data_IF_094224235222
#
_entry.id   IF_094224235222
#
_cell.length_a   1.000
_cell.length_b   1.000
_cell.length_c   1.000
_cell.angle_alpha   90.00
_cell.angle_beta   90.00
_cell.angle_gamma   90.00
#
_symmetry.space_group_name_H-M   'P 1'
#
loop_
_entity.id
_entity.type
_entity.pdbx_description
1 polymer ?
#
# COMPACT_ATOMS: atom_id res chain seq x y z
N UNK A 1 12.47 19.19 -7.38
CA UNK A 1 11.13 18.64 -6.78
C UNK A 1 11.29 19.74 -5.01
N UNK A 2 10.30 20.02 -4.33
CA UNK A 2 10.99 20.55 -2.66
C UNK A 2 11.37 19.59 -1.95
N UNK A 3 12.31 19.75 -1.34
CA UNK A 3 13.46 19.03 -0.54
C UNK A 3 12.32 18.10 0.61
N UNK A 4 10.79 18.50 0.98
CA UNK A 4 10.11 17.92 1.77
C UNK A 4 9.75 16.42 1.48
N UNK A 5 9.91 16.28 0.38
CA UNK A 5 9.20 15.15 -0.23
C UNK A 5 9.54 13.83 0.03
N UNK A 6 9.51 12.52 -0.40
CA UNK A 6 9.92 11.54 -0.02
C UNK A 6 11.20 10.67 -1.44
N UNK A 7 10.47 11.25 -2.06
CA UNK A 7 11.02 11.56 -3.64
C UNK A 7 12.81 12.24 -3.18
N UNK A 8 12.57 13.51 -2.65
CA UNK A 8 14.14 14.05 -2.16
C UNK A 8 14.83 13.41 -1.24
N UNK A 9 13.82 13.23 -0.44
CA UNK A 9 14.86 12.05 0.79
C UNK A 9 15.53 10.95 0.04
N UNK A 10 14.71 10.17 -0.83
CA UNK A 10 15.23 9.15 -1.60
C UNK A 10 16.45 9.11 -1.80
N UNK A 11 16.39 10.24 -2.73
CA UNK A 11 17.41 10.85 -3.86
C UNK A 11 19.01 10.52 -3.05
N UNK A 12 18.50 11.99 -1.95
CA UNK A 12 19.67 12.39 -1.14
C UNK A 12 20.31 11.16 -0.38
N UNK A 13 19.93 10.37 0.21
CA UNK A 13 19.76 9.56 1.27
C UNK A 13 20.77 8.40 0.73
N UNK A 14 20.07 7.69 -0.75
CA UNK A 14 20.88 6.99 -1.53
C UNK A 14 22.01 7.39 -2.13
N UNK A 15 22.28 8.57 -2.89
CA UNK A 15 23.48 9.46 -3.36
C UNK A 15 24.38 9.77 -2.12
N UNK A 16 24.32 10.10 -0.80
CA UNK A 16 25.12 9.98 0.30
C UNK A 16 25.34 8.57 0.80
N UNK A 17 24.76 7.39 0.86
CA UNK A 17 25.00 5.99 0.98
C UNK A 17 26.00 5.43 0.22
N UNK A 18 26.07 5.62 -1.11
CA UNK A 18 26.75 4.78 -2.10
C UNK A 18 27.93 5.89 -2.66
N UNK A 19 27.99 7.13 -2.38
CA UNK A 19 29.48 7.96 -2.24
C UNK A 19 28.74 8.57 -3.57
N UNK A 20 27.53 8.54 -4.34
CA UNK A 20 27.05 8.73 -5.78
C UNK A 20 27.09 10.21 -5.70
N UNK A 21 27.39 11.21 -6.92
CA UNK A 21 26.84 12.82 -7.06
C UNK A 21 25.57 12.07 -7.89
N UNK A 22 24.80 13.35 -6.75
CA UNK A 22 23.23 13.60 -7.12
C UNK A 22 22.90 14.22 -8.58
N UNK A 23 23.16 14.28 -9.67
CA UNK A 23 23.26 14.78 -10.65
C UNK A 23 22.50 14.28 -11.15
N UNK A 24 21.24 14.25 -10.87
CA UNK A 24 20.20 13.73 -11.81
C UNK A 24 19.14 14.88 -11.40
N UNK A 25 17.75 14.89 -12.29
CA UNK A 25 16.82 15.67 -12.64
C UNK A 25 15.50 14.56 -12.45
N UNK A 26 14.46 14.66 -11.66
CA UNK A 26 13.51 13.33 -11.57
C UNK A 26 12.33 14.15 -11.51
N UNK A 27 11.47 13.78 -11.95
CA UNK A 27 10.12 14.44 -12.60
C UNK A 27 8.87 13.81 -12.39
N UNK A 28 8.25 13.91 -11.50
CA UNK A 28 7.04 12.76 -10.32
C UNK A 28 5.77 13.61 -11.33
N UNK A 29 4.72 12.66 -11.67
CA UNK A 29 3.87 13.02 -12.72
C UNK A 29 2.15 12.36 -11.74
N UNK A 30 2.37 12.79 -10.52
CA UNK A 30 1.24 12.62 -9.34
C UNK A 30 -0.07 12.27 -9.59
N UNK A 31 -0.84 10.74 -9.70
CA UNK A 31 -1.63 10.41 -9.88
C UNK A 31 -2.32 9.35 -8.92
N UNK A 32 -1.77 8.89 -8.00
CA UNK A 32 -2.56 8.40 -6.73
C UNK A 32 -3.17 9.50 -5.98
N UNK A 33 -4.39 9.73 -5.11
CA UNK A 33 -4.74 10.70 -4.92
C UNK A 33 -4.27 11.01 -2.89
N UNK A 34 -3.47 11.85 -2.66
CA UNK A 34 -2.62 11.94 -1.09
C UNK A 34 -4.32 11.52 -0.28
N UNK A 35 -3.82 10.70 1.00
CA UNK A 35 -4.26 10.54 1.80
C UNK A 35 -6.02 9.10 1.64
N UNK A 36 -5.43 8.98 0.92
CA UNK A 36 -6.22 7.75 0.24
C UNK A 36 -6.26 6.29 0.60
N UNK A 37 -4.86 6.14 1.61
CA UNK A 37 -4.57 4.69 1.39
C UNK A 37 -3.69 4.13 0.88
N UNK A 38 -3.30 4.42 -0.48
CA UNK A 38 -2.76 3.53 -1.64
C UNK A 38 -1.05 3.87 -1.34
N UNK A 39 -0.46 4.37 -1.15
CA UNK A 39 0.43 4.70 -0.45
C UNK A 39 1.82 5.17 -1.80
N UNK A 40 0.78 6.07 -2.73
CA UNK A 40 1.37 6.94 -3.50
C UNK A 40 2.89 7.55 -3.28
N UNK A 41 3.22 7.90 -2.08
CA UNK A 41 4.06 9.43 -2.02
C UNK A 41 5.54 7.59 -1.50
N UNK A 42 4.75 6.48 -1.10
CA UNK A 42 6.15 5.91 -0.74
C UNK A 42 6.37 5.09 -1.86
N UNK A 43 5.40 4.94 -2.86
CA UNK A 43 5.54 4.51 -4.32
C UNK A 43 6.73 4.97 -5.21
N UNK A 44 6.82 6.44 -5.29
CA UNK A 44 7.23 7.35 -5.73
C UNK A 44 8.32 7.49 -5.40
N UNK A 45 8.52 6.73 -4.22
CA UNK A 45 10.12 6.87 -3.41
C UNK A 45 10.86 5.57 -3.51
N UNK A 46 9.96 4.27 -3.42
CA UNK A 46 10.49 2.91 -4.03
C UNK A 46 10.93 3.23 -5.40
N UNK A 47 10.24 3.79 -6.45
CA UNK A 47 10.77 3.99 -7.88
C UNK A 47 11.72 4.47 -7.68
N UNK A 48 11.95 6.09 -6.89
CA UNK A 48 12.74 6.51 -7.24
C UNK A 48 14.11 5.53 -6.46
N UNK A 49 14.50 4.88 -5.45
CA UNK A 49 15.26 4.13 -5.52
C UNK A 49 15.73 3.20 -6.19
N UNK A 50 14.55 2.52 -7.03
CA UNK A 50 14.51 1.78 -7.85
C UNK A 50 15.70 2.00 -9.18
N UNK A 51 15.06 3.05 -9.61
CA UNK A 51 15.53 4.11 -10.69
C UNK A 51 17.44 4.42 -10.47
N UNK A 52 17.63 5.15 -9.45
CA UNK A 52 19.02 5.72 -8.67
C UNK A 52 19.74 4.46 -8.83
N UNK A 53 19.54 3.28 -8.04
CA UNK A 53 19.90 2.10 -7.67
C UNK A 53 20.95 1.69 -8.85
N UNK A 54 20.28 1.26 -10.24
CA UNK A 54 20.18 0.80 -11.81
C UNK A 54 21.17 1.81 -12.22
N UNK A 55 20.89 3.04 -11.88
CA UNK A 55 21.73 3.99 -12.48
C UNK A 55 22.90 4.01 -12.06
N UNK A 56 23.32 3.82 -10.71
CA UNK A 56 24.59 3.57 -10.23
C UNK A 56 24.99 2.35 -9.85
N UNK A 57 24.63 1.50 -10.99
CA UNK A 57 24.78 0.11 -11.32
C UNK A 57 25.00 -0.69 -9.17
N UNK A 58 23.70 -0.75 -8.84
CA UNK A 58 23.46 -1.43 -7.60
C UNK A 58 21.79 -2.29 -7.50
N UNK A 59 21.75 -3.33 -7.25
CA UNK A 59 21.08 -3.90 -7.33
C UNK A 59 19.82 -3.16 -6.17
N UNK A 60 18.52 -3.14 -6.37
CA UNK A 60 17.47 -2.29 -5.93
C UNK A 60 17.32 -2.93 -4.46
N UNK A 61 17.57 -4.79 -4.22
CA UNK A 61 17.87 -5.16 -3.19
C UNK A 61 19.04 -5.09 -2.14
N UNK A 62 20.12 -4.35 -2.94
CA UNK A 62 21.68 -4.11 -1.95
C UNK A 62 20.93 -3.48 -0.30
N UNK A 63 21.65 -4.48 0.52
CA UNK A 63 21.20 -4.08 1.87
C UNK A 63 21.31 -2.72 2.13
N UNK A 64 22.39 -1.68 1.55
CA UNK A 64 22.49 0.01 1.66
C UNK A 64 21.11 0.40 1.33
N UNK A 65 20.31 0.27 -0.11
CA UNK A 65 19.25 0.55 -0.82
C UNK A 65 18.34 0.00 0.26
N UNK A 66 18.05 -1.04 0.42
CA UNK A 66 16.75 -1.11 1.90
C UNK A 66 17.20 -0.53 3.02
N UNK A 67 18.24 -0.24 3.44
CA UNK A 67 18.45 0.50 4.56
C UNK A 67 17.71 2.17 4.71
N UNK A 68 18.14 2.32 3.17
CA UNK A 68 17.82 4.00 2.76
C UNK A 68 16.36 3.74 2.92
N UNK A 69 15.43 3.19 2.29
CA UNK A 69 14.17 2.94 1.71
C UNK A 69 13.38 2.64 3.46
N UNK A 70 13.95 2.40 4.25
CA UNK A 70 13.55 2.06 5.87
C UNK A 70 13.68 3.56 6.30
N UNK A 71 14.62 4.12 6.35
CA UNK A 71 14.54 5.44 6.98
C UNK A 71 13.92 6.56 6.32
N UNK A 72 13.45 6.11 4.65
CA UNK A 72 12.66 7.48 4.15
C UNK A 72 11.16 7.09 4.01
N UNK A 73 10.82 5.55 4.74
CA UNK A 73 9.61 5.63 5.09
C UNK A 73 9.08 3.84 5.26
N UNK A 74 8.20 3.80 6.39
CA UNK A 74 7.92 2.05 6.39
C UNK A 74 7.43 1.79 5.21
N UNK A 75 6.71 1.90 4.66
CA UNK A 75 6.28 1.51 3.39
C UNK A 75 6.96 1.23 2.01
N UNK A 76 8.00 1.97 2.27
CA UNK A 76 8.89 2.25 0.72
C UNK A 76 9.62 0.73 0.58
N UNK A 77 9.97 0.21 1.50
CA UNK A 77 10.57 -0.91 1.04
C UNK A 77 10.07 -2.14 0.52
N UNK A 78 8.71 -2.26 0.77
CA UNK A 78 8.14 -2.84 -0.29
C UNK A 78 7.80 -2.35 -1.45
N UNK A 79 8.24 -1.35 -1.77
CA UNK A 79 8.09 -0.94 -3.18
C UNK A 79 9.57 -0.74 -3.90
N UNK A 80 10.53 -1.62 -3.21
CA UNK A 80 11.75 -2.44 -4.28
C UNK A 80 11.45 -3.52 -4.53
N UNK A 81 10.07 -4.38 -4.57
CA UNK A 81 9.88 -5.53 -5.04
C UNK A 81 8.51 -5.43 -4.58
N UNK A 82 7.81 -5.00 -5.23
CA UNK A 82 6.05 -5.13 -4.70
C UNK A 82 5.21 -6.36 -5.35
N UNK A 83 5.74 -7.28 -4.76
CA UNK A 83 4.84 -8.49 -4.86
C UNK A 83 3.94 -8.69 -3.13
N UNK A 84 2.54 -9.95 -3.11
CA UNK A 84 2.29 -10.02 -2.06
C UNK A 84 3.48 -10.30 -0.71
N UNK A 85 3.68 -9.61 0.05
CA UNK A 85 4.52 -10.00 0.95
C UNK A 85 4.10 -9.53 2.58
N UNK A 86 4.44 -10.39 3.67
CA UNK A 86 4.36 -9.95 4.94
C UNK A 86 5.74 -9.42 5.27
N UNK A 87 5.24 -8.33 6.05
CA UNK A 87 6.37 -7.41 6.94
C UNK A 87 5.82 -7.84 8.35
N UNK A 88 7.16 -7.34 8.86
CA UNK A 88 6.96 -7.20 10.59
C UNK A 88 6.92 -5.90 11.19
N UNK A 89 7.49 -5.65 11.98
CA UNK A 89 7.67 -4.62 12.98
C UNK A 89 7.09 -3.34 12.37
N UNK A 90 7.15 -2.39 12.08
CA UNK A 90 6.35 -0.80 11.77
C UNK A 90 6.29 -1.22 9.91
N UNK A 91 5.97 -2.54 9.51
CA UNK A 91 5.72 -2.38 8.02
C UNK A 91 7.53 -2.79 7.07
N UNK A 92 8.60 -2.78 7.88
CA UNK A 92 9.41 -2.10 7.25
C UNK A 92 10.44 -3.74 6.98
N UNK A 93 10.15 -4.89 7.91
CA UNK A 93 11.02 -5.68 8.06
C UNK A 93 10.37 -6.56 7.06
N UNK A 94 11.10 -7.56 5.88
CA UNK A 94 10.37 -8.14 5.18
C UNK A 94 10.81 -9.46 5.85
N UNK A 95 9.51 -10.16 6.13
CA UNK A 95 9.48 -11.64 6.34
C UNK A 95 9.25 -13.05 5.53
N UNK A 96 8.32 -12.78 4.73
CA UNK A 96 8.28 -13.54 3.46
C UNK A 96 7.51 -12.67 2.28
N UNK A 97 8.08 -12.89 1.36
CA UNK A 97 7.53 -12.78 0.08
C UNK A 97 6.46 -13.95 -1.29
N UNK A 98 5.89 -13.59 -1.33
CA UNK A 98 4.36 -15.03 -1.27
C UNK A 98 4.67 -14.73 -3.30
N UNK A 99 3.90 -15.70 -4.45
CA UNK A 99 4.00 -15.73 -5.32
C UNK A 99 3.31 -14.50 -5.74
N UNK A 100 3.61 -14.03 -6.85
CA UNK A 100 2.22 -13.14 -7.75
C UNK A 100 0.92 -13.75 -8.55
N UNK A 101 -0.25 -13.24 -7.96
CA UNK A 101 -0.92 -13.57 -8.48
C UNK A 101 -1.78 -12.35 -9.37
N UNK A 102 -2.85 -13.14 -10.11
CA UNK A 102 -3.67 -11.83 -10.68
C UNK A 102 -5.36 -11.41 -10.46
N UNK A 103 -5.86 -11.11 -10.23
CA UNK A 103 -7.05 -11.11 -9.91
C UNK A 103 -7.75 -9.46 -10.16
N UNK A 104 -8.71 -9.30 -10.76
CA UNK A 104 -9.40 -7.91 -11.02
C UNK A 104 -9.70 -7.34 -9.86
N UNK A 105 -9.53 -6.25 -9.95
CA UNK A 105 -9.97 -4.78 -8.95
C UNK A 105 -10.31 -3.65 -9.12
N UNK A 106 -11.52 -3.33 -8.68
CA UNK A 106 -11.90 -1.95 -8.56
C UNK A 106 -11.44 -1.50 -7.25
N UNK A 107 -11.26 -0.08 -7.44
CA UNK A 107 -10.99 0.92 -6.43
C UNK A 107 -11.98 1.88 -6.09
N UNK A 108 -12.60 2.50 -5.03
CA UNK A 108 -13.49 2.92 -4.98
C UNK A 108 -13.23 4.26 -3.82
N UNK A 109 -13.38 5.28 -3.93
CA UNK A 109 -12.57 6.28 -3.12
C UNK A 109 -13.91 7.07 -2.61
N UNK A 110 -14.11 7.43 -1.69
CA UNK A 110 -15.41 8.06 -1.09
C UNK A 110 -14.73 10.01 -1.40
N UNK A 111 -15.97 10.78 -2.14
CA UNK A 111 -15.55 12.73 -2.04
C UNK A 111 -15.35 13.07 -0.81
N UNK A 112 -14.44 12.59 0.06
CA UNK A 112 -13.21 13.47 0.69
C UNK A 112 -12.19 14.15 1.08
N UNK A 113 -11.67 14.56 1.99
CA UNK A 113 -10.12 14.75 2.22
C UNK A 113 -9.02 13.54 2.39
N UNK A 114 -10.00 12.59 2.71
CA UNK A 114 -9.15 11.27 2.86
C UNK A 114 -8.80 11.19 4.62
N UNK A 115 -8.10 10.21 4.91
CA UNK A 115 -8.14 10.25 6.32
C UNK A 115 -6.38 10.29 6.84
N UNK A 116 -6.16 11.19 7.74
CA UNK A 116 -4.59 10.98 7.63
C UNK A 116 -4.30 10.06 8.70
N UNK A 117 -3.34 8.98 8.43
CA UNK A 117 -2.64 7.77 8.60
C UNK A 117 -2.49 8.00 10.70
N UNK A 118 -1.82 9.05 10.80
CA UNK A 118 -1.98 8.94 12.45
C UNK A 118 -3.59 9.15 13.10
N UNK A 119 -4.50 9.80 12.33
CA UNK A 119 -5.23 9.92 12.80
C UNK A 119 -6.45 8.54 13.21
N UNK A 120 -6.06 8.07 11.64
CA UNK A 120 -6.52 6.24 11.83
C UNK A 120 -5.91 5.51 13.03
N UNK A 121 -4.73 5.87 13.39
CA UNK A 121 -3.66 4.90 14.00
C UNK A 121 -4.68 5.31 15.84
N UNK A 122 -4.56 6.53 15.73
CA UNK A 122 -4.53 7.07 17.23
C UNK A 122 -6.21 6.48 17.62
N UNK A 123 -7.18 6.25 16.77
CA UNK A 123 -8.68 5.88 17.08
C UNK A 123 -8.66 4.66 17.22
N UNK A 124 -7.32 3.71 16.56
CA UNK A 124 -7.69 2.21 16.21
C UNK A 124 -7.03 2.14 18.14
N UNK A 125 -6.51 2.76 18.72
CA UNK A 125 -5.77 3.11 19.95
C UNK A 125 -6.80 3.10 20.63
N UNK A 126 -7.91 3.91 20.49
CA UNK A 126 -8.91 4.31 21.25
C UNK A 126 -9.48 3.74 21.44
N UNK A 127 -10.22 2.65 20.15
CA UNK A 127 -10.99 1.88 20.08
C UNK A 127 -10.79 0.74 20.61
N UNK A 128 -9.49 0.31 21.13
CA UNK A 128 -8.57 -1.26 21.83
C UNK A 128 -9.28 -2.66 21.39
N UNK A 129 -8.90 -2.02 19.71
CA UNK A 129 -9.76 -3.72 19.28
C UNK A 129 -8.38 -4.28 18.99
N UNK A 130 -9.01 -5.32 19.09
CA UNK A 130 -7.52 -6.88 19.30
C UNK A 130 -7.45 -7.32 17.82
N UNK A 131 -5.93 -7.36 17.18
CA UNK A 131 -5.96 -7.57 15.51
C UNK A 131 -6.21 -8.66 15.25
N UNK A 132 -6.73 -9.12 14.01
CA UNK A 132 -6.91 -10.14 13.34
C UNK A 132 -5.57 -11.19 12.71
N UNK A 133 -5.57 -12.26 13.21
CA UNK A 133 -4.29 -13.16 12.87
C UNK A 133 -4.15 -13.00 10.89
N UNK A 134 -3.16 -13.24 10.89
CA UNK A 134 -3.00 -13.24 9.38
C UNK A 134 -2.63 -14.76 8.74
N UNK A 135 -2.30 -15.90 10.21
CA UNK A 135 -1.73 -16.96 9.16
C UNK A 135 -2.76 -17.81 8.23
N UNK A 136 -3.69 -17.50 8.20
CA UNK A 136 -4.78 -18.27 6.96
C UNK A 136 -4.55 -17.49 5.67
N UNK A 137 -4.71 -16.38 5.62
CA UNK A 137 -4.45 -15.24 4.57
C UNK A 137 -2.98 -15.54 4.07
N UNK A 138 -1.80 -15.80 4.62
CA UNK A 138 -0.45 -16.37 4.31
C UNK A 138 -0.38 -17.83 3.81
N UNK A 139 -1.21 -18.64 4.55
CA UNK A 139 -1.64 -19.75 3.89
C UNK A 139 -1.89 -19.66 2.60
N UNK A 140 -3.23 -19.08 2.46
CA UNK A 140 -3.81 -18.53 0.79
C UNK A 140 -3.07 -18.23 -0.14
N UNK A 141 -1.99 -17.26 0.23
CA UNK A 141 -0.94 -16.61 -0.21
C UNK A 141 -0.10 -17.74 -1.01
N UNK A 142 0.18 -18.33 -0.44
CA UNK A 142 1.67 -19.52 -0.46
C UNK A 142 1.05 -20.26 -1.51
N UNK A 143 -0.87 -20.79 -1.57
CA UNK A 143 -0.74 -21.39 -2.17
C UNK A 143 -1.57 -20.74 -3.82
N UNK A 144 -1.24 -19.81 -3.78
CA UNK A 144 -1.59 -18.92 -4.88
C UNK A 144 -3.20 -19.02 -4.70
N UNK A 145 -4.24 -19.32 -3.81
CA UNK A 145 -5.54 -19.29 -4.08
C UNK A 145 -6.44 -18.05 -3.40
N UNK A 146 -6.18 -17.31 -4.63
CA UNK A 146 -7.30 -16.16 -4.83
C UNK A 146 -8.17 -16.45 -3.95
N UNK A 147 -9.17 -17.09 -3.86
CA UNK A 147 -10.24 -17.25 -3.03
C UNK A 147 -10.14 -17.64 -1.75
N UNK A 148 -9.44 -18.19 -1.36
CA UNK A 148 -9.00 -18.20 0.05
C UNK A 148 -8.26 -17.18 0.19
N UNK A 149 -7.33 -16.13 -0.04
CA UNK A 149 -6.92 -14.75 0.07
C UNK A 149 -8.18 -14.07 0.10
N UNK A 150 -9.16 -14.21 -0.67
CA UNK A 150 -10.26 -12.94 -0.34
C UNK A 150 -11.10 -13.19 0.93
N UNK A 151 -10.89 -14.34 1.55
CA UNK A 151 -11.80 -15.06 2.30
C UNK A 151 -11.65 -14.65 3.72
N UNK A 152 -9.91 -14.62 3.81
CA UNK A 152 -9.22 -13.93 5.03
C UNK A 152 -8.62 -12.63 5.08
N UNK A 153 -9.47 -11.63 4.00
CA UNK A 153 -9.16 -10.41 3.75
C UNK A 153 -9.19 -9.46 5.47
N UNK A 154 -8.46 -8.94 5.52
CA UNK A 154 -8.93 -8.32 6.87
C UNK A 154 -7.91 -6.92 7.39
N UNK A 155 -8.50 -5.72 7.53
CA UNK A 155 -7.61 -4.78 7.88
C UNK A 155 -7.92 -3.85 8.99
N UNK A 156 -6.59 -4.12 9.78
CA UNK A 156 -6.94 -3.95 11.47
C UNK A 156 -7.82 -2.14 11.88
N UNK A 157 -7.86 -1.69 10.75
CA UNK A 157 -7.78 0.06 10.84
C UNK A 157 -9.36 0.70 9.72
N UNK A 158 -9.40 -0.62 9.66
CA UNK A 158 -10.68 -0.24 8.64
C UNK A 158 -12.07 -0.40 9.72
N UNK A 159 -12.28 -0.56 10.43
CA UNK A 159 -13.07 0.30 11.57
C UNK A 159 -12.56 1.41 12.42
N UNK A 160 -11.72 2.07 12.51
CA UNK A 160 -10.96 3.05 12.57
C UNK A 160 -11.51 4.36 11.49
N UNK A 161 -11.21 3.87 10.32
CA UNK A 161 -11.52 4.32 9.29
C UNK A 161 -12.61 4.86 9.15
N UNK A 162 -13.47 3.98 9.20
CA UNK A 162 -14.79 3.70 9.30
C UNK A 162 -16.05 4.88 10.38
N UNK A 163 -14.95 5.11 11.21
CA UNK A 163 -15.64 6.00 12.62
C UNK A 163 -15.04 6.97 12.17
N UNK A 164 -13.67 7.31 11.63
CA UNK A 164 -13.90 8.42 11.27
C UNK A 164 -14.25 9.27 10.48
N UNK A 165 -14.56 8.64 9.05
CA UNK A 165 -15.61 8.53 8.01
C UNK A 165 -16.42 7.82 7.53
N UNK A 166 -17.59 8.18 7.99
CA UNK A 166 -18.81 7.35 7.38
C UNK A 166 -18.67 7.40 6.36
N UNK A 167 -18.41 7.80 5.28
CA UNK A 167 -18.63 7.65 3.49
C UNK A 167 -17.70 6.15 3.67
N UNK A 168 -16.81 5.74 4.11
CA UNK A 168 -15.89 4.90 4.40
C UNK A 168 -17.04 3.72 4.84
N UNK A 169 -17.58 3.69 5.51
CA UNK A 169 -18.46 2.51 5.86
C UNK A 169 -19.55 2.47 4.78
N UNK A 170 -20.19 3.53 4.26
CA UNK A 170 -21.42 3.31 3.42
C UNK A 170 -20.82 2.27 2.05
N UNK A 171 -19.47 3.14 1.57
CA UNK A 171 -18.29 2.05 0.48
C UNK A 171 -18.48 0.92 0.71
N UNK A 172 -18.39 0.22 2.17
CA UNK A 172 -17.96 -1.21 2.04
C UNK A 172 -19.22 -1.82 1.84
N UNK A 173 -20.18 -1.09 3.04
CA UNK A 173 -21.86 -1.83 2.57
C UNK A 173 -22.33 -1.98 0.92
N UNK A 174 -22.06 -1.03 0.49
CA UNK A 174 -22.34 -1.01 -0.90
C UNK A 174 -21.61 -2.08 -1.61
N UNK A 175 -20.18 -2.24 -1.66
CA UNK A 175 -19.58 -2.96 -2.29
C UNK A 175 -19.53 -4.05 -1.73
N UNK A 176 -20.07 -4.70 -0.30
CA UNK A 176 -20.09 -5.97 -0.07
C UNK A 176 -21.68 -6.51 -1.10
N UNK A 177 -22.34 -5.68 -0.86
CA UNK A 177 -23.58 -6.39 -1.73
C UNK A 177 -23.60 -6.10 -3.14
N UNK A 178 -22.60 -6.24 -4.12
CA UNK A 178 -22.40 -5.70 -5.71
C UNK A 178 -22.23 -7.20 -5.99
N UNK A 179 -23.05 -7.94 -7.40
CA UNK A 179 -22.69 -9.06 -7.70
C UNK A 179 -21.41 -9.09 -8.28
N UNK A 180 -20.58 -10.23 -8.20
CA UNK A 180 -19.35 -10.52 -9.19
C UNK A 180 -17.91 -9.80 -7.63
N UNK A 181 -18.51 -9.16 -6.32
CA UNK A 181 -17.85 -8.99 -5.63
C UNK A 181 -17.43 -10.23 -4.38
N UNK A 182 -16.20 -10.87 -4.77
CA UNK A 182 -15.21 -11.97 -3.72
C UNK A 182 -15.35 -11.62 -2.48
N UNK A 183 -15.02 -10.22 -2.41
CA UNK A 183 -14.14 -9.37 -1.33
C UNK A 183 -13.85 -7.82 -1.21
N UNK A 184 -14.42 -7.24 0.11
CA UNK A 184 -14.51 -6.04 0.16
C UNK A 184 -13.04 -5.17 0.78
N UNK A 185 -12.17 -4.51 0.91
CA UNK A 185 -11.53 -3.87 2.25
C UNK A 185 -10.99 -2.64 2.09
N UNK A 186 -11.23 -2.07 3.38
CA UNK A 186 -10.55 -0.06 2.94
C UNK A 186 -8.87 -0.15 2.87
N UNK A 187 -7.94 -0.07 2.37
CA UNK A 187 -6.50 0.17 1.72
C UNK A 187 -5.78 1.11 2.87
N UNK A 188 -4.83 0.36 3.30
CA UNK A 188 -3.99 0.75 4.56
C UNK A 188 -4.56 2.07 5.39
N UNK A 189 -4.77 2.78 5.50
CA UNK A 189 -5.72 3.69 6.73
C UNK A 189 -7.01 4.42 6.19
N UNK A 190 -7.06 4.44 5.20
CA UNK A 190 -8.47 4.70 4.30
C UNK A 190 -7.86 5.92 3.37
N UNK A 191 -8.65 6.75 2.99
CA UNK A 191 -10.11 6.65 2.74
C UNK A 191 -10.54 5.52 1.38
N UNK A 192 -9.27 5.61 1.11
CA UNK A 192 -10.14 4.26 -0.53
C UNK A 192 -10.21 2.98 0.20
N UNK A 193 -11.09 1.84 -0.66
CA UNK A 193 -11.45 0.87 -0.81
C UNK A 193 -10.96 0.21 -2.00
N UNK A 194 -10.69 -0.75 -1.77
CA UNK A 194 -10.59 -2.09 -3.24
C UNK A 194 -11.58 -3.20 -2.62
N UNK A 195 -12.17 -3.87 -4.31
CA UNK A 195 -13.41 -5.02 -4.14
C UNK A 195 -12.15 -5.94 -5.16
N UNK A 196 -11.70 -7.24 -4.76
CA UNK A 196 -11.80 -8.60 -5.59
C UNK A 196 -12.81 -8.67 -6.18
N UNK A 197 -13.00 -8.70 -7.71
CA UNK A 197 -13.84 -9.33 -8.42
C UNK A 197 -13.36 -10.32 -8.89
N UNK A 198 -14.74 -11.39 -9.42
CA UNK A 198 -14.96 -12.27 -10.11
C UNK A 198 -14.15 -12.39 -11.68
N UNK A 199 -14.66 -11.11 -12.24
CA UNK A 199 -14.47 -10.83 -13.48
C UNK A 199 -13.49 -9.61 -13.82
N UNK A 200 -13.07 -9.29 -14.72
CA UNK A 200 -12.91 -7.83 -15.32
C UNK A 200 -13.68 -7.03 -15.48
N UNK A 201 -15.25 -7.71 -16.34
CA UNK A 201 -15.97 -7.49 -16.26
C UNK A 201 -17.05 -6.78 -15.22
N UNK A 202 -16.67 -7.41 -13.82
CA UNK A 202 -17.79 -6.80 -12.92
C UNK A 202 -16.90 -5.65 -12.01
N UNK A 203 -15.09 -5.57 -12.28
CA UNK A 203 -14.45 -4.74 -11.68
C UNK A 203 -14.66 -3.09 -12.54
N UNK A 204 -14.37 -3.11 -14.04
CA UNK A 204 -15.05 -2.53 -14.54
C UNK A 204 -16.46 -1.80 -14.31
N UNK A 205 -17.60 -2.27 -14.04
CA UNK A 205 -19.13 -2.25 -13.56
C UNK A 205 -19.28 -1.56 -12.28
N UNK A 206 -18.07 -1.97 -11.59
CA UNK A 206 -17.96 -1.00 -10.19
C UNK A 206 -17.56 0.23 -10.14
N UNK A 207 -16.44 0.20 -11.38
CA UNK A 207 -15.71 1.75 -11.18
C UNK A 207 -16.13 2.68 -12.36
N UNK A 208 -17.47 2.12 -12.62
CA UNK A 208 -18.44 3.20 -13.58
C UNK A 208 -19.68 3.69 -12.98
N UNK A 209 -19.92 3.46 -11.48
CA UNK A 209 -20.74 3.74 -10.73
C UNK A 209 -20.33 4.76 -9.87
#
# INVERSE_FOLDING_TARGET
LPEKTTVWKAATLLAKELGAEPAVRISVTARIPERAGLGGSSADAGATLRALARLWGVNALDARVVGVARRVGADVAFFLQPVPSLYLGAGDVLEEAFPSFEAPIALVMPATNGISTQAAYDEFDRMGSEPVGYEDLCAALRAGDVRGAAAHLYNNLAPAASSLCGEVARVQEWLHDQPGVRASQVTGSGSCSFALCESTEDAERIAHV
#
